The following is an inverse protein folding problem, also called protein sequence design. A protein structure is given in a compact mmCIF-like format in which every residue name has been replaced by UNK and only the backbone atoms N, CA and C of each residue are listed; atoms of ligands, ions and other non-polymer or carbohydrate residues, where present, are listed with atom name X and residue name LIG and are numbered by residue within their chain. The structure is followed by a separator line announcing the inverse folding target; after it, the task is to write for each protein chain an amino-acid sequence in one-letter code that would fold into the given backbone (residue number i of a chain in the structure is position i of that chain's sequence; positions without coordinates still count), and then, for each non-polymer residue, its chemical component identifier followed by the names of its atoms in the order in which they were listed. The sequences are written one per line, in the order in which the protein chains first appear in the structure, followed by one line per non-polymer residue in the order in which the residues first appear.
data_IF_304428916769
#
_entry.id   IF_304428916769
#
_cell.length_a   1.000
_cell.length_b   1.000
_cell.length_c   1.000
_cell.angle_alpha   90.00
_cell.angle_beta   90.00
_cell.angle_gamma   90.00
#
_symmetry.space_group_name_H-M   'P 1'
#
loop_
_entity.id
_entity.type
_entity.pdbx_description
1 polymer ?
#
# COMPACT_ATOMS: atom_id res chain seq x y z
N UNK A 1 -8.92 -27.68 4.82
CA UNK A 1 -8.07 -27.08 3.17
C UNK A 1 -7.62 -25.50 3.35
N UNK A 2 -6.56 -25.65 2.85
CA UNK A 2 -5.63 -24.01 3.38
C UNK A 2 -6.15 -22.96 3.59
N UNK A 3 -6.61 -22.31 4.06
CA UNK A 3 -6.82 -20.86 4.08
C UNK A 3 -5.73 -19.67 3.45
N UNK A 4 -5.51 -19.80 2.42
CA UNK A 4 -4.19 -18.58 2.22
C UNK A 4 -4.69 -17.23 2.36
N UNK A 5 -4.16 -17.54 3.88
CA UNK A 5 -4.56 -15.75 4.45
C UNK A 5 -3.62 -14.45 3.93
N UNK A 6 -4.12 -14.24 2.48
CA UNK A 6 -3.81 -12.87 1.49
C UNK A 6 -4.07 -11.43 2.33
N UNK A 7 -3.69 -11.48 3.87
CA UNK A 7 -4.27 -10.15 4.57
C UNK A 7 -3.18 -9.17 3.95
N UNK A 8 -3.02 -8.34 3.22
CA UNK A 8 -3.00 -7.20 2.62
C UNK A 8 -3.25 -6.06 3.43
N UNK A 9 -2.70 -6.12 5.03
CA UNK A 9 -2.95 -4.97 6.12
C UNK A 9 -2.99 -4.12 5.66
N UNK A 10 -4.35 -3.35 5.17
CA UNK A 10 -4.80 -2.07 4.96
C UNK A 10 -5.51 -2.22 5.97
N UNK A 11 -5.48 -2.06 7.72
CA UNK A 11 -6.43 -1.98 8.70
C UNK A 11 -6.35 -0.29 9.03
N UNK A 12 -7.27 0.49 8.25
CA UNK A 12 -7.12 2.04 8.41
C UNK A 12 -8.12 2.14 9.69
N UNK A 13 -8.73 1.26 10.84
CA UNK A 13 -9.94 1.19 11.45
C UNK A 13 -9.87 0.18 12.91
N UNK A 14 -8.89 1.08 13.47
CA UNK A 14 -9.11 0.65 15.73
C UNK A 14 -8.81 2.10 15.76
N UNK A 15 -9.42 2.81 15.82
CA UNK A 15 -9.93 3.97 16.73
C UNK A 15 -10.68 3.99 17.62
N UNK A 16 -8.95 3.17 18.73
CA UNK A 16 -9.92 3.27 20.20
C UNK A 16 -10.55 4.49 20.93
N UNK A 17 -11.80 4.39 20.90
CA UNK A 17 -12.76 5.17 21.78
C UNK A 17 -12.30 5.24 22.92
N UNK A 18 -11.79 6.32 23.26
CA UNK A 18 -11.91 6.54 25.05
C UNK A 18 -12.81 7.74 25.11
N UNK A 19 -14.35 7.73 25.52
CA UNK A 19 -15.25 8.86 25.98
C UNK A 19 -14.44 9.42 27.40
N UNK A 20 -14.71 10.79 26.52
CA UNK A 20 -14.76 11.77 28.19
C UNK A 20 -15.38 13.35 27.31
N UNK A 21 -16.61 13.32 27.82
CA UNK A 21 -17.37 14.63 27.37
C UNK A 21 -16.63 15.76 27.95
N UNK A 22 -17.15 17.11 26.77
CA UNK A 22 -17.16 18.19 27.85
C UNK A 22 -17.79 19.44 26.26
N UNK A 23 -18.59 20.22 26.84
CA UNK A 23 -19.38 20.62 25.62
C UNK A 23 -19.03 21.74 24.89
N UNK A 24 -19.51 22.53 23.64
CA UNK A 24 -19.90 23.53 23.45
C UNK A 24 -20.53 24.14 22.11
N UNK A 25 -21.48 24.47 22.38
CA UNK A 25 -22.94 24.68 20.90
C UNK A 25 -21.78 26.34 20.47
N UNK A 26 -21.57 26.17 19.30
CA UNK A 26 -21.46 27.01 18.45
C UNK A 26 -20.98 26.95 17.19
N UNK A 27 -22.62 27.23 16.71
CA UNK A 27 -22.67 26.84 14.91
C UNK A 27 -22.71 28.29 14.61
N UNK A 28 -21.04 28.39 13.84
CA UNK A 28 -20.80 29.48 12.43
C UNK A 28 -20.95 28.46 11.72
N UNK A 29 -21.48 28.69 10.93
CA UNK A 29 -22.25 28.17 9.56
C UNK A 29 -21.04 28.94 8.73
N UNK A 30 -19.74 28.58 8.58
CA UNK A 30 -18.99 28.55 7.25
C UNK A 30 -18.92 27.74 5.91
N UNK A 31 -20.20 27.28 5.35
CA UNK A 31 -20.04 26.70 4.75
C UNK A 31 -19.48 27.65 3.12
N UNK A 32 -17.83 27.19 2.97
CA UNK A 32 -16.86 26.79 1.94
C UNK A 32 -16.78 25.78 0.69
N UNK A 33 -17.86 25.74 0.19
CA UNK A 33 -17.67 25.10 -1.02
C UNK A 33 -16.32 25.54 -1.98
N UNK A 34 -15.51 24.68 -1.52
CA UNK A 34 -14.35 24.72 -2.43
C UNK A 34 -14.63 23.76 -3.40
N UNK A 35 -15.11 23.23 -4.86
CA UNK A 35 -15.28 22.06 -5.09
C UNK A 35 -13.60 21.64 -5.34
N UNK A 36 -12.84 20.74 -4.96
CA UNK A 36 -11.88 20.20 -5.11
C UNK A 36 -12.29 19.42 -6.39
N UNK A 37 -11.58 19.50 -7.15
CA UNK A 37 -11.62 18.76 -8.78
C UNK A 37 -10.70 17.65 -7.73
N UNK A 38 -11.64 16.77 -7.99
CA UNK A 38 -10.90 15.12 -7.75
C UNK A 38 -9.88 14.35 -8.53
N UNK A 39 -9.18 14.95 -8.13
CA UNK A 39 -7.82 14.47 -8.55
C UNK A 39 -8.10 12.86 -8.02
N UNK A 40 -8.66 11.93 -9.06
CA UNK A 40 -8.39 10.65 -8.76
C UNK A 40 -7.19 9.92 -8.43
N UNK A 41 -6.80 9.77 -7.58
CA UNK A 41 -5.05 9.65 -7.51
C UNK A 41 -5.31 7.74 -7.88
N UNK A 42 -4.60 7.73 -8.94
CA UNK A 42 -4.30 6.59 -9.70
C UNK A 42 -3.77 6.04 -8.88
N UNK A 43 -3.91 5.12 -8.35
CA UNK A 43 -3.51 3.84 -7.16
C UNK A 43 -2.19 3.25 -7.88
N UNK A 44 -0.57 4.16 -6.85
CA UNK A 44 0.71 3.33 -7.66
C UNK A 44 1.09 1.67 -7.79
N UNK A 45 1.31 1.47 -8.98
CA UNK A 45 1.20 0.27 -9.42
C UNK A 45 2.36 -0.68 -8.35
N UNK A 46 1.94 -1.85 -7.55
CA UNK A 46 3.01 -2.49 -7.31
C UNK A 46 2.60 -4.17 -7.66
N UNK A 47 3.88 -4.63 -6.87
CA UNK A 47 4.27 -6.31 -6.74
C UNK A 47 4.50 -6.95 -5.32
N UNK A 48 3.44 -7.78 -4.98
CA UNK A 48 3.45 -8.46 -3.37
C UNK A 48 5.05 -9.35 -3.41
N UNK A 49 6.01 -9.14 -2.81
CA UNK A 49 7.06 -9.76 -3.04
C UNK A 49 7.14 -10.69 -1.64
N UNK A 50 7.23 -12.32 -1.11
CA UNK A 50 7.55 -12.96 -0.11
C UNK A 50 9.38 -13.05 -0.34
N UNK A 51 9.79 -12.16 0.88
CA UNK A 51 11.25 -12.36 0.91
C UNK A 51 11.65 -13.61 1.54
N UNK A 52 12.13 -14.97 0.92
CA UNK A 52 12.68 -15.90 1.69
C UNK A 52 14.03 -15.84 2.72
N UNK A 53 14.91 -14.71 2.41
CA UNK A 53 15.75 -14.42 3.27
C UNK A 53 15.38 -13.59 4.88
N UNK A 54 14.24 -12.81 5.04
CA UNK A 54 13.40 -13.05 5.87
C UNK A 54 12.33 -13.32 6.86
N UNK A 55 11.70 -14.69 5.51
CA UNK A 55 10.88 -14.74 5.74
C UNK A 55 9.71 -13.85 5.95
N UNK A 56 9.67 -13.14 5.21
CA UNK A 56 8.78 -11.60 5.54
C UNK A 56 7.75 -11.25 4.14
N UNK A 57 6.68 -10.98 4.12
CA UNK A 57 6.00 -10.27 2.78
C UNK A 57 6.09 -8.74 3.00
N UNK A 58 6.61 -8.28 1.90
CA UNK A 58 6.33 -6.56 1.80
C UNK A 58 6.07 -6.38 -0.11
N UNK A 59 5.84 -5.29 0.05
CA UNK A 59 5.51 -4.54 -1.30
C UNK A 59 6.64 -3.49 -2.19
N UNK A 60 6.61 -4.25 -3.15
CA UNK A 60 7.51 -3.10 -3.71
C UNK A 60 6.92 -2.39 -5.07
N UNK A 61 7.52 -1.00 -6.10
CA UNK A 61 6.70 -0.11 -6.47
C UNK A 61 7.42 0.05 -7.99
N UNK A 62 6.60 0.09 -8.85
CA UNK A 62 7.16 0.52 -10.43
C UNK A 62 8.16 1.86 -10.20
N UNK A 63 9.23 1.75 -11.23
CA UNK A 63 10.19 2.70 -11.15
C UNK A 63 9.45 3.98 -12.08
N UNK A 64 9.66 5.19 -12.06
CA UNK A 64 9.62 6.45 -12.62
C UNK A 64 9.40 6.12 -14.01
N UNK A 65 10.62 5.48 -14.71
CA UNK A 65 11.08 5.13 -16.00
C UNK A 65 10.20 3.83 -16.60
N UNK A 66 9.35 3.12 -15.52
CA UNK A 66 8.64 1.65 -16.40
C UNK A 66 8.83 0.92 -16.81
N UNK A 67 10.31 0.57 -16.35
CA UNK A 67 11.17 -0.88 -16.98
C UNK A 67 10.69 -1.79 -16.35
N UNK A 68 10.85 -1.45 -14.54
CA UNK A 68 10.89 -2.06 -13.39
C UNK A 68 10.42 -2.14 -12.38
N UNK A 69 9.70 -2.70 -11.66
CA UNK A 69 9.39 -2.94 -10.42
C UNK A 69 10.59 -3.22 -9.04
N UNK A 70 11.08 -2.27 -8.44
CA UNK A 70 12.11 -2.06 -7.50
C UNK A 70 11.97 -2.13 -6.36
N UNK A 71 12.66 -2.38 -5.15
CA UNK A 71 12.45 -2.46 -3.90
C UNK A 71 13.54 -3.10 -2.89
N UNK A 72 13.68 -3.13 -1.40
CA UNK A 72 14.10 -3.83 -1.24
C UNK A 72 13.32 -4.72 0.16
N UNK A 73 14.05 -5.68 0.79
CA UNK A 73 13.22 -6.53 1.97
C UNK A 73 13.62 -5.18 3.38
N UNK A 74 12.00 -5.24 4.01
CA UNK A 74 12.12 -4.24 4.66
C UNK A 74 13.63 -4.51 6.01
N UNK A 75 13.56 -5.79 6.41
CA UNK A 75 14.52 -6.64 7.31
C UNK A 75 15.71 -6.52 7.09
N UNK A 76 16.30 -7.01 6.21
CA UNK A 76 17.83 -7.27 5.58
C UNK A 76 18.40 -6.00 5.00
N UNK A 77 17.26 -5.25 4.01
CA UNK A 77 17.63 -3.83 2.77
C UNK A 77 18.12 -4.76 1.90
N UNK A 78 17.91 -6.01 1.44
CA UNK A 78 18.62 -6.90 0.31
C UNK A 78 16.96 -6.17 -0.77
N UNK A 79 18.09 -5.51 -1.84
CA UNK A 79 17.32 -5.16 -3.37
C UNK A 79 16.79 -6.00 -3.79
N UNK A 80 15.98 -5.95 -4.41
CA UNK A 80 14.97 -6.52 -5.39
C UNK A 80 14.58 -5.65 -6.77
N UNK A 81 15.36 -6.34 -8.09
CA UNK A 81 14.61 -5.34 -9.27
C UNK A 81 13.90 -6.50 -10.36
N UNK A 82 12.35 -6.43 -10.46
CA UNK A 82 11.71 -6.88 -11.84
C UNK A 82 11.90 -6.15 -12.78
N UNK A 83 12.55 -6.77 -13.80
CA UNK A 83 12.52 -6.42 -14.93
C UNK A 83 10.96 -6.39 -15.69
N UNK A 84 10.07 -4.99 -16.52
CA UNK A 84 9.16 -5.27 -17.49
C UNK A 84 9.89 -5.25 -19.05
N UNK A 85 9.33 -6.73 -19.53
CA UNK A 85 9.12 -6.71 -21.01
C UNK A 85 8.52 -7.51 -21.85
N UNK A 86 8.26 -7.62 -23.14
CA UNK A 86 7.67 -8.36 -24.07
C UNK A 86 7.75 -9.95 -23.33
N UNK A 87 6.58 -10.30 -22.77
CA UNK A 87 6.54 -12.01 -22.49
C UNK A 87 6.31 -11.95 -21.22
N UNK A 88 6.37 -10.66 -20.45
CA UNK A 88 6.18 -10.58 -18.86
C UNK A 88 4.85 -11.13 -18.67
N UNK A 89 4.36 -11.86 -17.49
CA UNK A 89 3.26 -12.44 -16.74
C UNK A 89 2.59 -11.31 -16.10
N UNK A 90 1.35 -11.54 -16.08
CA UNK A 90 0.14 -10.97 -15.25
C UNK A 90 0.23 -10.74 -13.47
N UNK A 91 1.18 -11.67 -13.01
CA UNK A 91 1.36 -12.37 -11.71
C UNK A 91 1.55 -11.25 -11.12
N UNK A 92 1.01 -11.16 -9.88
CA UNK A 92 1.72 -9.58 -9.15
C UNK A 92 2.22 -10.22 -7.57
N UNK A 93 1.97 -11.76 -7.63
CA UNK A 93 3.27 -12.23 -6.15
C UNK A 93 4.26 -13.00 -6.68
N UNK A 94 5.24 -12.13 -6.21
CA UNK A 94 6.64 -13.52 -6.65
C UNK A 94 7.13 -13.41 -5.41
N UNK A 95 8.00 -14.43 -5.34
CA UNK A 95 9.03 -14.93 -3.84
C UNK A 95 10.51 -14.94 -4.65
N UNK A 96 11.13 -14.41 -3.12
CA UNK A 96 12.39 -13.57 -3.52
C UNK A 96 13.63 -14.20 -2.69
N UNK A 97 14.80 -15.28 -2.83
CA UNK A 97 15.58 -15.75 -2.20
C UNK A 97 16.82 -14.66 -2.14
#
# INVERSE_FOLDING_TARGET
MSSSQFDAYNNPDASVSRSGANKNPGSHTGSNNKAGDSKVSQRRPFLGIQFECCGIYGRIYRNAAQTAYVGNCPKCAKRIKILIGPGGNSTRFFRAS
#
